data_IF_773773878029
#
_entry.id   IF_773773878029
#
_cell.length_a   1.000
_cell.length_b   1.000
_cell.length_c   1.000
_cell.angle_alpha   90.00
_cell.angle_beta   90.00
_cell.angle_gamma   90.00
#
_symmetry.space_group_name_H-M   'P 1'
#
loop_
_entity.id
_entity.type
_entity.pdbx_description
1 polymer ?
#
# COMPACT_ATOMS: atom_id res chain seq x y z
N UNK A 1 -6.13 -13.53 -2.74
CA UNK A 1 -6.61 -12.26 -2.87
C UNK A 1 -6.57 -11.60 -4.39
N UNK A 2 -7.83 -11.90 -5.26
CA UNK A 2 -7.78 -11.66 -6.33
C UNK A 2 -7.40 -9.81 -6.77
N UNK A 3 -5.87 -10.14 -7.68
CA UNK A 3 -5.96 -8.55 -8.02
C UNK A 3 -6.85 -8.05 -8.88
N UNK A 4 -7.54 -6.50 -8.10
CA UNK A 4 -8.28 -5.46 -9.14
C UNK A 4 -9.53 -5.90 -7.82
N UNK A 5 -9.39 -6.56 -6.54
CA UNK A 5 -10.66 -6.38 -6.18
C UNK A 5 -10.14 -5.42 -4.96
N UNK A 6 -11.06 -5.01 -4.72
CA UNK A 6 -10.98 -3.68 -3.34
C UNK A 6 -9.74 -4.22 -1.97
N UNK A 7 -10.19 -5.85 -1.44
CA UNK A 7 -9.21 -5.95 -0.72
C UNK A 7 -7.69 -6.32 -0.72
N UNK A 8 -7.20 -6.41 -2.55
CA UNK A 8 -5.94 -6.22 -2.47
C UNK A 8 -5.64 -4.94 -2.92
N UNK A 9 -6.43 -4.34 -3.81
CA UNK A 9 -5.99 -2.74 -3.72
C UNK A 9 -5.30 -2.23 -2.22
N UNK A 10 -6.27 -2.63 -1.17
CA UNK A 10 -6.14 -1.83 0.44
C UNK A 10 -4.41 -2.55 0.76
N UNK A 11 -4.49 -3.61 0.22
CA UNK A 11 -3.26 -4.33 1.23
C UNK A 11 -1.95 -3.96 0.11
N UNK A 12 -2.24 -3.87 -1.03
CA UNK A 12 -0.71 -3.35 -1.90
C UNK A 12 -0.72 -1.63 -1.81
N UNK A 13 -1.97 -0.95 -1.64
CA UNK A 13 -1.41 0.42 -1.74
C UNK A 13 -0.81 1.10 -0.33
N UNK A 14 -1.61 -0.44 1.06
CA UNK A 14 -0.75 0.20 1.78
C UNK A 14 0.95 -0.11 1.80
N UNK A 15 1.17 -0.98 1.55
CA UNK A 15 2.03 -1.41 1.22
C UNK A 15 3.03 -0.22 0.26
N UNK A 16 2.65 0.06 -0.17
CA UNK A 16 3.28 1.11 -1.43
C UNK A 16 3.42 2.18 -0.04
N UNK A 17 2.34 2.78 0.21
CA UNK A 17 2.24 3.88 1.30
C UNK A 17 3.62 3.52 2.26
N UNK A 18 3.28 2.67 2.63
CA UNK A 18 4.31 1.83 3.81
C UNK A 18 5.83 2.66 3.17
N UNK A 19 6.31 1.64 2.14
CA UNK A 19 7.56 1.75 1.25
C UNK A 19 7.53 3.31 1.17
N UNK A 20 7.36 4.41 0.64
CA UNK A 20 7.19 5.45 0.10
C UNK A 20 7.43 6.47 1.54
N UNK A 21 6.69 5.89 2.51
CA UNK A 21 6.88 6.93 4.07
C UNK A 21 8.09 6.45 4.54
N UNK A 22 8.51 5.17 4.43
CA UNK A 22 9.72 4.55 4.95
C UNK A 22 10.88 4.63 4.22
N UNK A 23 11.27 4.26 2.67
CA UNK A 23 12.21 4.25 2.22
C UNK A 23 12.69 6.03 1.61
N UNK A 24 11.58 6.99 1.35
CA UNK A 24 11.77 7.93 0.55
C UNK A 24 11.30 9.41 1.75
N UNK A 25 10.81 9.03 2.94
CA UNK A 25 10.48 10.10 3.81
C UNK A 25 9.30 10.83 3.41
N UNK A 26 8.76 10.40 2.91
CA UNK A 26 7.31 11.24 2.32
C UNK A 26 6.66 11.37 3.15
N UNK A 27 6.15 12.67 3.41
CA UNK A 27 5.26 12.89 4.44
C UNK A 27 3.71 12.68 4.47
N UNK A 28 3.09 11.78 5.30
CA UNK A 28 1.81 11.34 5.25
C UNK A 28 0.92 12.09 5.51
N UNK A 29 1.06 13.43 5.90
CA UNK A 29 0.50 14.86 6.47
C UNK A 29 0.25 15.22 4.95
N UNK A 30 1.23 15.57 4.10
CA UNK A 30 1.03 16.26 2.78
C UNK A 30 0.29 15.30 2.28
N UNK A 31 0.62 14.01 1.88
CA UNK A 31 0.01 13.38 1.37
C UNK A 31 -1.78 13.40 1.59
N UNK A 32 -1.96 13.49 2.94
CA UNK A 32 -3.69 13.25 3.21
C UNK A 32 -4.11 14.51 2.56
N UNK A 33 -3.33 15.64 2.41
CA UNK A 33 -4.17 17.04 2.19
C UNK A 33 -4.09 16.41 0.47
N UNK A 34 -3.00 15.87 -0.18
CA UNK A 34 -3.11 15.90 -1.80
C UNK A 34 -4.77 14.70 -2.09
N UNK A 35 -4.47 14.08 -1.55
CA UNK A 35 -6.03 13.18 -1.25
C UNK A 35 -7.23 13.78 -0.70
N UNK A 36 -7.42 14.95 -0.09
CA UNK A 36 -8.62 15.31 0.26
C UNK A 36 -8.73 14.66 1.67
N UNK A 37 -8.06 13.82 2.13
CA UNK A 37 -8.64 13.44 3.65
C UNK A 37 -8.02 13.91 4.62
N UNK A 38 -8.55 13.44 5.89
CA UNK A 38 -7.94 13.64 6.99
C UNK A 38 -6.36 12.69 7.64
N UNK A 39 -5.72 13.62 8.24
CA UNK A 39 -4.60 12.96 8.17
C UNK A 39 -4.40 11.84 8.96
N UNK A 40 -6.06 11.77 10.30
CA UNK A 40 -6.02 10.65 10.74
C UNK A 40 -6.56 9.22 9.85
N UNK A 41 -7.21 9.24 8.80
CA UNK A 41 -7.30 8.29 7.94
C UNK A 41 -6.62 8.26 7.22
N UNK A 42 -5.33 8.02 6.49
CA UNK A 42 -4.10 7.84 5.90
C UNK A 42 -3.28 6.97 7.32
N UNK A 43 -3.53 7.72 8.50
CA UNK A 43 -2.82 6.95 9.80
C UNK A 43 -3.06 5.77 10.24
N UNK A 44 -4.39 5.39 10.29
CA UNK A 44 -5.68 4.18 10.52
C UNK A 44 -5.00 3.49 9.77
N UNK A 45 -5.23 3.60 8.28
CA UNK A 45 -5.16 3.05 6.78
C UNK A 45 -3.76 2.62 6.74
N UNK A 46 -2.32 3.33 6.61
CA UNK A 46 -1.11 2.79 7.24
C UNK A 46 -0.75 2.20 8.29
N UNK A 47 -1.75 2.46 9.39
CA UNK A 47 -1.54 1.13 10.40
C UNK A 47 -2.24 -0.28 10.39
N UNK A 48 -3.12 -0.52 9.15
CA UNK A 48 -3.66 -1.81 9.80
C UNK A 48 -5.12 -1.49 9.83
N UNK A 49 -5.66 -0.45 10.88
CA UNK A 49 -7.04 -0.29 11.78
C UNK A 49 -8.22 0.08 10.40
N UNK A 50 -7.81 0.04 9.34
CA UNK A 50 -8.62 0.73 8.44
C UNK A 50 -8.51 0.29 7.13
N UNK A 51 -9.63 0.48 6.10
CA UNK A 51 -9.80 -0.04 4.77
C UNK A 51 -10.19 1.15 3.91
N UNK A 52 -9.80 1.50 3.35
CA UNK A 52 -10.36 2.46 1.84
C UNK A 52 -11.46 1.69 1.03
N UNK A 53 -12.29 2.87 1.11
CA UNK A 53 -13.58 2.69 -0.06
C UNK A 53 -12.99 2.86 -1.39
N UNK A 54 -13.47 2.22 -2.47
CA UNK A 54 -13.20 2.71 -4.06
C UNK A 54 -12.17 4.48 -4.34
N UNK A 55 -13.12 5.44 -3.78
CA UNK A 55 -12.78 6.62 -4.39
C UNK A 55 -11.93 6.99 -3.79
N UNK A 56 -11.36 6.46 -2.17
CA UNK A 56 -10.43 7.15 -1.84
C UNK A 56 -8.94 6.57 -2.20
N UNK A 57 -9.22 4.96 -2.67
CA UNK A 57 -8.22 4.28 -3.19
C UNK A 57 -7.77 5.15 -4.64
N UNK A 58 -8.74 5.09 -5.57
CA UNK A 58 -8.25 5.88 -7.14
C UNK A 58 -7.79 7.27 -6.64
N UNK A 59 -8.41 7.61 -5.47
CA UNK A 59 -7.33 9.10 -5.50
C UNK A 59 -5.77 8.54 -4.65
N UNK A 60 -5.78 7.63 -4.27
CA UNK A 60 -4.61 7.18 -3.24
C UNK A 60 -3.55 6.67 -4.34
N UNK A 61 -4.08 6.21 -5.25
CA UNK A 61 -3.01 5.74 -6.66
C UNK A 61 -3.05 6.72 -7.52
N UNK A 62 -3.69 7.67 -7.96
CA UNK A 62 -3.48 8.95 -8.90
C UNK A 62 -2.52 9.83 -8.23
N UNK A 63 -2.38 9.80 -7.05
CA UNK A 63 -1.50 10.91 -6.48
C UNK A 63 -0.04 10.47 -6.08
N UNK A 64 -0.59 8.91 -5.59
CA UNK A 64 1.27 8.42 -5.11
C UNK A 64 1.92 8.35 -6.92
N UNK A 65 1.03 7.34 -7.88
CA UNK A 65 1.88 7.62 -9.28
C UNK A 65 1.99 8.96 -9.85
N UNK A 66 1.31 10.20 -9.69
CA UNK A 66 1.54 11.47 -10.22
C UNK A 66 3.09 12.15 -9.22
N UNK A 67 2.99 11.84 -8.10
CA UNK A 67 4.02 12.26 -7.35
C UNK A 67 5.31 11.37 -7.53
N UNK A 68 5.27 10.25 -7.26
CA UNK A 68 6.17 9.27 -7.19
C UNK A 68 6.57 8.36 -8.25
N UNK A 69 5.61 8.23 -9.08
CA UNK A 69 6.37 7.66 -10.66
C UNK A 69 7.75 7.26 -10.85
N UNK A 70 8.59 7.51 -10.56
CA UNK A 70 9.90 7.56 -11.11
C UNK A 70 10.25 6.33 -9.70
N UNK A 71 9.99 6.76 -8.58
CA UNK A 71 10.45 6.09 -7.54
C UNK A 71 10.08 4.22 -7.20
N UNK A 72 8.70 4.55 -7.87
CA UNK A 72 7.50 3.47 -8.02
C UNK A 72 8.41 2.62 -9.40
N UNK A 73 8.30 3.17 -10.30
CA UNK A 73 9.32 2.46 -11.51
C UNK A 73 10.79 1.97 -10.82
N UNK A 74 11.20 2.59 -10.74
CA UNK A 74 12.75 2.07 -10.01
C UNK A 74 12.65 0.48 -9.33
N UNK A 75 11.37 0.55 -8.65
CA UNK A 75 11.38 -0.36 -7.80
C UNK A 75 10.02 -1.46 -8.25
N UNK A 76 10.09 -1.30 -9.67
CA UNK A 76 8.68 -2.33 -10.45
C UNK A 76 9.04 -3.87 -10.26
N UNK A 77 9.92 -4.39 -10.18
CA UNK A 77 10.18 -5.72 -9.89
C UNK A 77 10.14 -6.14 -8.34
N UNK A 78 10.39 -5.45 -7.26
CA UNK A 78 10.38 -5.29 -5.74
C UNK A 78 8.10 -5.20 -5.84
N UNK A 79 7.63 -4.21 -6.60
CA UNK A 79 6.13 -4.20 -6.40
C UNK A 79 5.44 -5.37 -7.31
N UNK A 80 5.53 -5.90 -8.45
CA UNK A 80 5.15 -7.10 -8.70
C UNK A 80 5.37 -8.24 -8.25
N UNK A 81 6.59 -8.46 -7.45
CA UNK A 81 7.00 -9.64 -6.25
C UNK A 81 5.70 -9.19 -5.38
N UNK A 82 5.20 -8.48 -4.84
CA UNK A 82 4.34 -7.78 -3.83
C UNK A 82 3.27 -7.89 -4.17
N UNK A 83 2.89 -7.81 -5.67
CA UNK A 83 1.78 -8.21 -6.35
C UNK A 83 1.04 -9.35 -6.80
N UNK A 84 2.04 -10.62 -6.71
CA UNK A 84 2.10 -12.36 -6.49
C UNK A 84 1.82 -12.65 -5.19
N UNK A 85 2.48 -11.46 -4.13
CA UNK A 85 2.60 -12.83 -2.92
C UNK A 85 1.27 -12.13 -2.34
N UNK A 86 -0.14 -11.07 -2.19
CA UNK A 86 -0.62 -10.79 -2.22
C UNK A 86 -1.84 -11.59 -2.41
N UNK A 87 -1.83 -12.02 -4.03
CA UNK A 87 -2.47 -12.77 -4.81
C UNK A 87 -2.28 -14.41 -4.37
N UNK A 88 -0.98 -14.53 -4.02
CA UNK A 88 -0.99 -15.96 -3.57
C UNK A 88 -1.50 -16.37 -1.76
N UNK A 89 -2.00 -14.96 -0.88
CA UNK A 89 -2.83 -15.18 0.22
C UNK A 89 -3.83 -15.80 0.39
N UNK A 90 -4.11 -16.99 1.17
CA UNK A 90 -5.30 -17.72 1.15
C UNK A 90 -5.94 -17.70 2.50
N UNK A 91 -5.38 -17.77 3.30
CA UNK A 91 -6.02 -17.01 4.74
C UNK A 91 -5.35 -15.68 5.62
N UNK A 92 -5.92 -15.55 6.95
CA UNK A 92 -5.91 -14.60 7.53
C UNK A 92 -4.26 -14.39 8.20
N UNK A 93 -4.14 -15.66 9.15
CA UNK A 93 -2.48 -16.09 9.05
C UNK A 93 -1.18 -15.60 8.32
N UNK A 94 -1.67 -15.66 7.07
CA UNK A 94 -0.88 -15.59 5.90
C UNK A 94 -0.77 -14.07 5.44
N UNK A 95 -1.82 -13.64 6.10
CA UNK A 95 -2.24 -11.76 5.47
C UNK A 95 -1.58 -10.78 7.28
N UNK A 96 -2.19 -11.35 7.87
CA UNK A 96 -1.43 -10.29 9.51
C UNK A 96 0.27 -11.11 8.99
N UNK A 97 1.04 -11.73 8.54
CA UNK A 97 2.69 -12.31 8.38
C UNK A 97 2.90 -11.10 7.52
N UNK A 98 2.23 -10.92 5.91
CA UNK A 98 2.32 -10.17 4.90
C UNK A 98 2.43 -8.49 5.81
N UNK A 99 1.20 -8.20 6.38
CA UNK A 99 1.44 -6.71 7.30
C UNK A 99 2.12 -6.44 8.44
N UNK A 100 2.91 -7.50 8.58
CA UNK A 100 3.86 -7.73 9.46
C UNK A 100 5.53 -7.36 8.99
N UNK A 101 5.31 -8.45 7.84
CA UNK A 101 7.25 -8.35 7.48
C UNK A 101 7.14 -7.83 6.28
N UNK A 102 6.03 -7.71 5.33
CA UNK A 102 6.13 -6.87 3.97
C UNK A 102 6.45 -8.01 2.97
N UNK A 103 7.72 -7.19 2.11
CA UNK A 103 8.11 -8.26 0.86
C UNK A 103 8.74 -9.31 1.31
N UNK A 104 9.27 -8.59 2.87
CA UNK A 104 10.04 -9.75 3.44
C UNK A 104 9.84 -11.15 4.15
N UNK A 105 8.68 -11.49 3.83
CA UNK A 105 7.61 -12.88 4.47
C UNK A 105 8.07 -13.68 3.88
N UNK A 106 8.81 -13.62 2.05
CA UNK A 106 9.60 -14.98 1.72
C UNK A 106 11.15 -15.60 2.14
N UNK A 107 11.51 -14.24 3.02
CA UNK A 107 12.88 -14.29 3.19
C UNK A 107 12.91 -15.65 4.28
N UNK A 108 13.27 -16.83 3.97
CA UNK A 108 13.14 -18.71 4.76
C UNK A 108 14.53 -18.74 4.25
#
# INVERSE_FOLDING_TARGET
MKKETKEFRNEYDRFVLKFLIQNYHVSRIDLSKAIGLAPSYVREFYNGSRSFGEEALDKLETTMFSLYAPLLKNHSFELEQVDYLIQSIESEEELELFRLKGANVLDF
#
